data_IF_442891200967
#
_entry.id   IF_442891200967
#
_cell.length_a   1.000
_cell.length_b   1.000
_cell.length_c   1.000
_cell.angle_alpha   90.00
_cell.angle_beta   90.00
_cell.angle_gamma   90.00
#
_symmetry.space_group_name_H-M   'P 1'
#
loop_
_entity.id
_entity.type
_entity.pdbx_description
1 polymer ?
#
# COMPACT_ATOMS: atom_id res chain seq x y z
N UNK A 1 9.17 -11.89 3.55
CA UNK A 1 9.00 -12.65 4.46
C UNK A 1 8.20 -13.33 5.09
N UNK A 2 7.31 -12.34 5.97
CA UNK A 2 5.76 -12.64 6.30
C UNK A 2 5.31 -13.59 5.51
N UNK A 3 5.36 -13.10 3.84
CA UNK A 3 4.04 -14.04 3.20
C UNK A 3 4.36 -15.18 3.56
N UNK A 4 6.01 -15.88 3.20
CA UNK A 4 6.57 -16.84 3.21
C UNK A 4 6.08 -17.55 4.33
N UNK A 5 6.45 -17.16 5.04
CA UNK A 5 6.51 -17.94 6.81
C UNK A 5 5.43 -18.44 7.09
N UNK A 6 3.78 -17.53 5.92
CA UNK A 6 2.53 -18.38 5.81
C UNK A 6 2.85 -19.59 5.40
N UNK A 7 3.12 -19.55 4.48
CA UNK A 7 3.00 -20.61 3.43
C UNK A 7 3.20 -21.95 4.57
N UNK A 8 4.22 -21.76 4.90
CA UNK A 8 4.76 -23.62 6.28
C UNK A 8 3.89 -23.37 7.27
N UNK A 9 3.24 -22.32 8.19
CA UNK A 9 2.79 -21.85 9.00
C UNK A 9 1.31 -22.82 9.24
N UNK A 10 0.62 -22.90 10.24
CA UNK A 10 -0.35 -23.47 10.74
C UNK A 10 -1.11 -22.46 11.48
N UNK A 11 -2.41 -22.54 11.38
CA UNK A 11 -3.45 -21.72 12.12
C UNK A 11 -3.53 -22.00 13.61
N UNK A 12 -3.51 -20.91 14.03
CA UNK A 12 -3.60 -19.33 14.18
C UNK A 12 -2.67 -18.21 13.24
N UNK A 13 -1.39 -19.07 13.59
CA UNK A 13 -0.20 -17.92 13.06
C UNK A 13 -0.05 -17.93 11.78
N UNK A 14 -0.18 -18.65 10.90
CA UNK A 14 -0.69 -18.16 9.46
C UNK A 14 -1.40 -17.22 8.97
N UNK A 15 -2.65 -16.88 9.73
CA UNK A 15 -3.89 -16.08 9.51
C UNK A 15 -2.73 -14.34 10.19
N UNK A 16 -2.24 -14.78 11.11
CA UNK A 16 -1.76 -13.44 11.74
C UNK A 16 -0.20 -13.13 10.67
N UNK A 17 0.30 -14.06 10.35
CA UNK A 17 1.46 -13.96 9.18
C UNK A 17 0.86 -12.86 8.20
N UNK A 18 -0.14 -13.38 7.36
CA UNK A 18 -0.82 -13.26 5.97
C UNK A 18 -1.37 -11.87 6.39
N UNK A 19 -1.51 -11.18 7.46
CA UNK A 19 -2.33 -10.11 7.57
C UNK A 19 -1.63 -9.15 8.15
N UNK A 20 -0.09 -9.08 8.74
CA UNK A 20 1.27 -8.73 9.23
C UNK A 20 1.56 -8.16 7.57
N UNK A 21 1.80 -9.34 6.90
CA UNK A 21 2.08 -9.17 5.44
C UNK A 21 1.61 -7.90 4.21
N UNK A 22 0.22 -8.32 4.54
CA UNK A 22 -0.54 -7.24 3.78
C UNK A 22 -0.68 -5.70 4.24
N UNK A 23 -0.14 -5.53 5.59
CA UNK A 23 -0.27 -4.18 6.34
C UNK A 23 1.56 -3.71 6.32
N UNK A 24 2.18 -4.51 6.33
CA UNK A 24 3.70 -3.72 5.71
C UNK A 24 3.75 -3.13 4.76
N UNK A 25 3.19 -3.29 3.76
CA UNK A 25 3.14 -2.08 2.50
C UNK A 25 2.93 -0.55 3.33
N UNK A 26 2.19 -0.74 4.29
CA UNK A 26 1.57 0.76 4.68
C UNK A 26 1.99 1.01 5.97
N UNK A 27 3.30 0.36 6.52
CA UNK A 27 3.82 0.66 7.98
C UNK A 27 4.63 2.05 7.80
N UNK A 28 4.77 3.23 8.45
CA UNK A 28 5.56 4.47 7.91
C UNK A 28 6.81 4.40 7.99
N UNK A 29 7.43 3.57 8.33
CA UNK A 29 9.17 3.08 8.89
C UNK A 29 9.58 1.95 8.55
N UNK A 30 10.05 1.65 7.87
CA UNK A 30 10.76 0.40 7.74
C UNK A 30 11.30 -0.20 8.94
N UNK A 31 10.68 -1.66 9.24
CA UNK A 31 11.05 -2.52 10.27
C UNK A 31 12.27 -2.48 10.89
N UNK A 32 13.06 -2.33 10.38
CA UNK A 32 14.73 -2.09 10.15
C UNK A 32 15.49 -1.28 10.71
N UNK A 33 14.79 -0.14 10.98
CA UNK A 33 15.00 1.09 10.95
C UNK A 33 14.58 1.24 12.63
N UNK A 34 12.67 0.80 13.05
CA UNK A 34 12.14 1.16 14.27
C UNK A 34 13.35 -0.11 15.22
N UNK A 35 14.05 -1.09 14.52
CA UNK A 35 14.45 -1.43 16.15
C UNK A 35 15.61 -1.34 15.84
N UNK A 36 16.90 -0.70 15.04
CA UNK A 36 18.11 0.48 15.07
C UNK A 36 17.87 1.61 16.00
N UNK A 37 16.18 2.07 16.16
CA UNK A 37 15.93 3.05 16.96
C UNK A 37 15.54 2.31 18.21
N UNK A 38 15.97 1.05 18.89
CA UNK A 38 15.23 0.72 20.19
C UNK A 38 13.69 0.43 20.31
N UNK A 39 13.38 0.78 19.25
CA UNK A 39 11.44 0.88 19.64
C UNK A 39 11.05 -0.58 18.87
N UNK A 40 9.74 -0.74 19.68
CA UNK A 40 8.88 -1.68 19.17
C UNK A 40 8.13 -1.91 17.98
N UNK A 41 8.73 -3.01 17.29
CA UNK A 41 7.60 -3.34 16.21
C UNK A 41 6.33 -3.82 16.18
N UNK A 42 5.69 -3.62 17.44
CA UNK A 42 4.64 -3.72 18.05
C UNK A 42 3.75 -2.48 17.93
N UNK A 43 3.89 -1.41 17.52
CA UNK A 43 3.61 -0.27 17.48
C UNK A 43 3.32 -0.59 15.62
N UNK A 44 3.51 -1.14 14.89
CA UNK A 44 3.09 -1.27 13.82
C UNK A 44 1.40 -2.43 13.60
N UNK A 45 0.80 -1.75 12.56
CA UNK A 45 -0.63 -2.76 12.49
C UNK A 45 -0.07 -3.93 12.23
N UNK A 46 -0.72 -5.04 12.80
CA UNK A 46 -0.72 -6.46 12.80
C UNK A 46 0.43 -6.89 13.23
N UNK A 47 0.71 -6.65 13.93
CA UNK A 47 2.44 -7.33 14.54
C UNK A 47 2.07 -7.29 16.50
N UNK A 48 1.89 -8.31 16.55
CA UNK A 48 2.12 -8.82 18.12
C UNK A 48 3.76 -9.34 18.69
N UNK A 49 3.79 -9.47 19.91
CA UNK A 49 4.98 -9.76 20.24
C UNK A 49 5.98 -11.19 19.75
N UNK A 50 5.12 -11.89 19.60
CA UNK A 50 5.41 -13.23 18.68
C UNK A 50 5.98 -13.22 17.33
N UNK A 51 5.28 -11.82 16.61
CA UNK A 51 5.73 -11.99 15.44
C UNK A 51 7.17 -10.63 15.82
N UNK A 52 6.93 -10.00 16.00
CA UNK A 52 7.84 -9.11 16.32
C UNK A 52 9.21 -9.58 16.80
N UNK A 53 9.35 -10.69 17.65
CA UNK A 53 10.88 -11.60 17.65
C UNK A 53 10.76 -12.48 16.71
N UNK A 54 9.95 -12.52 15.53
CA UNK A 54 10.33 -13.15 14.09
C UNK A 54 10.87 -12.19 13.10
N UNK A 55 10.40 -11.32 13.18
CA UNK A 55 10.74 -9.94 12.76
C UNK A 55 12.38 -9.48 12.92
N UNK A 56 12.84 -9.61 14.03
CA UNK A 56 13.94 -9.12 15.14
C UNK A 56 15.12 -9.93 14.33
N UNK A 57 14.52 -11.40 14.61
CA UNK A 57 15.45 -12.20 14.19
C UNK A 57 16.12 -12.48 12.73
N UNK A 58 14.96 -12.41 11.79
CA UNK A 58 15.37 -12.07 10.38
C UNK A 58 16.10 -10.72 10.31
N UNK A 59 16.51 -9.54 10.81
CA UNK A 59 17.23 -8.40 10.75
C UNK A 59 18.71 -8.91 11.51
N UNK A 60 18.40 -9.61 12.03
CA UNK A 60 20.25 -10.46 12.55
C UNK A 60 20.77 -11.49 11.35
N UNK A 61 19.69 -12.55 11.43
CA UNK A 61 20.17 -13.43 10.38
C UNK A 61 18.46 -13.81 9.30
N UNK A 62 19.01 -12.87 8.03
CA UNK A 62 18.42 -12.43 7.00
C UNK A 62 18.46 -14.07 6.45
N UNK A 63 17.00 -14.02 5.89
CA UNK A 63 17.26 -15.79 5.48
C UNK A 63 17.32 -15.09 3.98
N UNK A 64 17.49 -16.43 3.18
CA UNK A 64 18.01 -16.30 1.54
C UNK A 64 17.00 -15.49 0.79
N UNK A 65 17.44 -14.53 0.00
CA UNK A 65 16.72 -13.84 -1.02
C UNK A 65 15.92 -15.26 -1.82
N UNK A 66 14.79 -15.13 -2.16
CA UNK A 66 14.32 -15.76 -3.71
C UNK A 66 14.49 -15.29 -4.41
N UNK A 67 14.98 -15.81 -5.97
CA UNK A 67 14.89 -15.37 -7.33
C UNK A 67 12.99 -15.55 -7.28
N UNK A 68 12.58 -14.53 -7.79
CA UNK A 68 11.22 -14.21 -8.25
C UNK A 68 10.86 -15.07 -9.59
N UNK A 69 10.10 -15.84 -9.52
CA UNK A 69 9.38 -16.71 -10.49
C UNK A 69 9.33 -15.87 -12.17
N UNK A 70 9.52 -16.64 -13.09
CA UNK A 70 10.00 -15.79 -14.02
C UNK A 70 9.01 -15.42 -14.57
N UNK A 71 7.82 -14.99 -14.63
CA UNK A 71 6.34 -13.77 -14.69
C UNK A 71 7.24 -12.79 -14.11
N UNK A 72 7.25 -12.83 -13.00
CA UNK A 72 7.68 -11.56 -12.14
C UNK A 72 9.51 -11.19 -12.07
N UNK A 73 10.23 -11.80 -12.95
CA UNK A 73 11.88 -11.62 -12.80
C UNK A 73 11.98 -10.28 -13.28
N UNK A 74 11.04 -9.35 -14.38
CA UNK A 74 11.77 -8.01 -14.80
C UNK A 74 10.31 -7.20 -14.50
N UNK A 75 9.88 -7.28 -13.12
CA UNK A 75 9.21 -6.26 -12.07
C UNK A 75 10.13 -5.98 -10.79
N UNK A 76 9.89 -4.93 -10.23
CA UNK A 76 10.62 -4.72 -9.53
C UNK A 76 9.70 -4.47 -7.62
N UNK A 77 10.62 -5.06 -7.13
CA UNK A 77 9.79 -5.01 -5.84
C UNK A 77 9.19 -3.61 -5.27
N UNK A 78 8.37 -3.39 -4.41
CA UNK A 78 8.14 -1.83 -3.55
C UNK A 78 9.17 -1.56 -2.82
N UNK A 79 10.27 -1.96 -2.57
CA UNK A 79 11.37 -1.65 -1.71
C UNK A 79 12.36 -1.12 -2.68
N UNK A 80 12.61 -1.49 -4.00
CA UNK A 80 13.37 -1.67 -4.82
C UNK A 80 13.21 -0.62 -5.63
N UNK A 81 12.15 -0.12 -5.79
CA UNK A 81 11.16 1.21 -6.70
C UNK A 81 11.60 2.08 -5.81
N UNK A 82 11.29 2.36 -4.63
CA UNK A 82 11.76 3.53 -2.93
C UNK A 82 12.99 3.57 -3.22
N UNK A 83 13.85 2.88 -3.49
CA UNK A 83 15.36 3.12 -3.31
C UNK A 83 15.81 3.84 -4.89
N UNK A 84 15.25 3.03 -5.82
CA UNK A 84 15.38 3.69 -7.00
C UNK A 84 15.05 5.15 -6.89
N UNK A 85 13.72 5.37 -6.94
CA UNK A 85 13.14 6.89 -7.22
C UNK A 85 13.85 7.68 -5.95
N UNK A 86 14.47 7.49 -4.43
CA UNK A 86 15.15 8.11 -3.95
C UNK A 86 16.48 8.70 -4.64
N UNK A 87 16.56 8.22 -5.08
CA UNK A 87 17.96 8.32 -6.22
C UNK A 87 17.80 9.20 -7.41
N UNK A 88 16.64 9.87 -7.58
CA UNK A 88 16.12 10.21 -8.83
C UNK A 88 15.00 10.96 -7.93
N UNK A 89 15.39 11.92 -7.33
CA UNK A 89 14.33 12.97 -6.70
C UNK A 89 13.81 13.94 -8.08
N UNK A 90 14.22 14.13 -8.70
CA UNK A 90 13.70 15.30 -9.94
C UNK A 90 12.60 14.53 -10.14
N UNK A 91 12.28 13.31 -10.50
CA UNK A 91 10.95 12.52 -11.36
C UNK A 91 9.90 12.87 -10.64
N UNK A 92 9.67 12.64 -9.31
CA UNK A 92 8.76 13.17 -8.27
C UNK A 92 8.31 14.54 -8.62
N UNK A 93 9.16 15.66 -9.04
CA UNK A 93 8.75 16.95 -9.54
C UNK A 93 8.52 17.03 -10.94
N UNK A 94 8.38 16.01 -11.82
CA UNK A 94 7.62 16.34 -13.48
C UNK A 94 6.31 15.29 -13.51
N UNK A 95 5.84 14.79 -11.77
CA UNK A 95 4.67 14.07 -12.00
C UNK A 95 3.44 15.60 -11.85
N UNK A 96 2.79 15.55 -12.82
CA UNK A 96 1.54 16.18 -12.57
C UNK A 96 0.25 15.81 -11.76
N UNK A 97 0.23 14.36 -11.69
CA UNK A 97 -1.17 13.86 -11.29
C UNK A 97 -0.87 12.31 -11.44
N UNK A 98 -2.28 11.80 -10.43
CA UNK A 98 -2.22 10.61 -10.60
C UNK A 98 -3.70 10.43 -11.48
N UNK A 99 -3.39 9.28 -12.50
CA UNK A 99 -4.47 8.82 -13.50
C UNK A 99 -5.13 7.61 -13.11
N UNK A 100 -5.23 7.05 -11.83
CA UNK A 100 -5.62 5.81 -11.53
C UNK A 100 -5.97 5.44 -10.04
N UNK A 101 -7.07 6.61 -9.53
CA UNK A 101 -7.30 6.68 -8.05
C UNK A 101 -9.04 6.10 -7.79
N UNK A 102 -9.13 5.24 -6.92
CA UNK A 102 -10.22 4.94 -6.17
C UNK A 102 -10.43 5.58 -4.91
N UNK A 103 -12.31 6.14 -5.30
CA UNK A 103 -12.72 6.58 -3.49
C UNK A 103 -13.50 5.93 -2.93
N UNK A 104 -14.00 6.19 -1.97
CA UNK A 104 -15.10 5.44 -0.91
C UNK A 104 -16.09 5.48 -1.77
N UNK A 105 -16.61 6.05 -3.23
CA UNK A 105 -17.77 5.55 -3.92
C UNK A 105 -17.48 4.43 -4.57
N UNK A 106 -16.29 3.66 -4.19
CA UNK A 106 -16.23 2.32 -4.58
C UNK A 106 -15.78 1.67 -3.99
N UNK A 107 -14.16 0.87 -4.16
CA UNK A 107 -13.47 0.42 -3.29
C UNK A 107 -12.11 0.98 -2.34
N UNK A 108 -12.00 2.00 -2.78
CA UNK A 108 -11.52 3.40 -2.16
C UNK A 108 -11.87 3.44 -1.11
N UNK A 109 -11.10 4.04 -0.31
CA UNK A 109 -10.71 4.59 1.26
C UNK A 109 -10.96 5.94 1.63
N UNK A 110 -11.02 6.98 0.38
CA UNK A 110 -10.67 8.49 0.79
C UNK A 110 -11.73 8.91 -0.32
N UNK A 111 -12.43 10.13 0.84
CA UNK A 111 -13.29 10.78 0.20
C UNK A 111 -12.64 11.77 -1.27
N UNK A 112 -13.64 12.09 -2.16
CA UNK A 112 -13.28 13.20 -3.39
C UNK A 112 -12.35 14.34 -2.77
N UNK A 113 -12.68 14.82 -1.70
CA UNK A 113 -11.98 15.88 -1.12
C UNK A 113 -10.70 15.51 -0.26
N UNK A 114 -10.47 14.42 0.41
CA UNK A 114 -9.45 13.83 0.94
C UNK A 114 -8.53 13.51 -0.14
N UNK A 115 -8.66 12.71 -1.20
CA UNK A 115 -7.95 12.25 -2.44
C UNK A 115 -7.57 13.49 -2.85
N UNK A 116 -7.83 14.83 -3.52
CA UNK A 116 -7.53 16.01 -3.66
C UNK A 116 -6.70 16.61 -2.78
N UNK A 117 -6.79 16.79 -1.38
CA UNK A 117 -6.00 17.70 -0.43
C UNK A 117 -4.92 17.05 -0.07
N UNK A 118 -4.84 15.40 -0.66
CA UNK A 118 -3.58 14.51 -0.41
C UNK A 118 -2.42 14.85 -1.58
N UNK A 119 -3.11 15.27 -2.47
CA UNK A 119 -3.00 15.24 -4.04
C UNK A 119 -1.73 16.49 -4.51
N UNK A 120 -2.41 17.89 -3.80
CA UNK A 120 -1.99 19.12 -3.13
C UNK A 120 -0.68 19.19 -3.02
N UNK A 121 -1.03 18.18 -1.56
CA UNK A 121 0.65 18.32 -0.93
C UNK A 121 1.37 17.63 -1.05
N UNK A 122 1.62 17.10 -2.17
CA UNK A 122 1.93 16.16 -3.31
C UNK A 122 2.32 17.24 -4.11
N UNK A 123 2.34 17.77 -4.39
CA UNK A 123 2.46 18.97 -5.71
C UNK A 123 1.92 18.79 -6.76
N UNK A 124 0.73 17.71 -6.95
CA UNK A 124 0.12 17.35 -8.25
C UNK A 124 -0.91 18.69 -9.19
N UNK A 125 -0.87 18.83 -10.34
CA UNK A 125 -1.93 19.68 -10.72
C UNK A 125 -3.51 19.06 -10.88
N UNK A 126 -3.18 17.42 -10.77
CA UNK A 126 -4.67 16.69 -11.19
C UNK A 126 -4.66 15.31 -10.56
N UNK A 127 -5.84 14.93 -10.22
CA UNK A 127 -6.14 13.72 -10.60
C UNK A 127 -7.39 13.39 -10.95
N UNK A 128 -7.32 11.67 -11.86
CA UNK A 128 -8.63 11.61 -12.26
C UNK A 128 -9.17 10.35 -10.89
N UNK A 129 -10.27 10.58 -10.64
CA UNK A 129 -11.13 9.66 -10.36
C UNK A 129 -11.27 8.50 -11.04
N UNK A 130 -11.49 7.23 -10.84
CA UNK A 130 -11.53 5.82 -11.56
C UNK A 130 -12.96 4.97 -10.65
N UNK A 131 -13.55 5.34 -10.02
CA UNK A 131 -14.06 4.30 -9.48
C UNK A 131 -14.51 3.37 -10.22
N UNK A 132 -15.00 2.21 -9.87
CA UNK A 132 -15.10 1.03 -10.51
C UNK A 132 -17.19 1.15 -10.96
N UNK A 133 -17.29 0.68 -12.30
CA UNK A 133 -18.63 1.01 -12.64
C UNK A 133 -19.19 -0.37 -11.89
N UNK A 134 -20.67 -0.51 -12.14
CA UNK A 134 -21.48 -1.71 -11.03
C UNK A 134 -21.31 -2.76 -12.02
N UNK A 135 -20.70 -3.08 -13.29
CA UNK A 135 -20.23 -4.62 -13.79
C UNK A 135 -19.63 -5.06 -13.14
N UNK A 136 -18.66 -4.70 -12.01
CA UNK A 136 -17.77 -5.95 -11.53
C UNK A 136 -18.22 -6.01 -10.24
N UNK A 137 -18.79 -6.84 -9.41
CA UNK A 137 -19.22 -7.84 -8.61
C UNK A 137 -18.82 -7.48 -7.22
N UNK A 138 -17.11 -7.92 -7.21
CA UNK A 138 -16.77 -7.78 -6.54
C UNK A 138 -16.26 -6.18 -6.12
N UNK A 139 -16.23 -4.90 -6.62
CA UNK A 139 -15.82 -3.99 -6.43
C UNK A 139 -16.98 -3.18 -5.97
N UNK A 140 -17.57 -3.07 -5.49
CA UNK A 140 -19.12 -2.42 -4.83
C UNK A 140 -19.16 -1.31 -5.98
N UNK A 141 -18.91 -1.35 -7.32
CA UNK A 141 -19.11 -0.27 -8.65
C UNK A 141 -20.56 0.62 -8.92
N UNK A 142 -20.41 1.86 -9.12
CA UNK A 142 -21.43 2.51 -9.15
C UNK A 142 -22.20 2.42 -10.13
N UNK A 143 -23.87 2.94 -9.95
CA UNK A 143 -24.49 2.95 -11.14
C UNK A 143 -24.58 4.53 -11.46
N UNK A 144 -25.09 4.76 -12.37
CA UNK A 144 -25.52 5.56 -13.47
C UNK A 144 -26.19 7.34 -12.50
N UNK A 145 -26.85 6.70 -11.62
CA UNK A 145 -27.18 7.52 -10.69
C UNK A 145 -26.38 8.05 -9.44
N UNK A 146 -25.27 6.97 -8.87
CA UNK A 146 -24.46 7.40 -8.37
C UNK A 146 -23.08 8.38 -8.94
N UNK A 147 -23.27 7.73 -10.06
CA UNK A 147 -22.18 8.35 -10.99
C UNK A 147 -21.88 10.24 -11.09
N UNK A 148 -23.49 10.91 -11.20
CA UNK A 148 -23.91 11.59 -11.35
C UNK A 148 -23.97 12.48 -10.40
N UNK A 149 -24.21 11.72 -9.16
CA UNK A 149 -23.81 12.48 -7.89
C UNK A 149 -22.45 12.60 -7.55
N UNK A 150 -21.17 11.68 -7.65
CA UNK A 150 -20.25 11.97 -7.92
C UNK A 150 -19.47 12.95 -8.49
N UNK A 151 -19.75 12.98 -9.95
CA UNK A 151 -19.35 13.83 -10.45
C UNK A 151 -19.41 15.81 -9.80
N UNK A 152 -20.88 15.49 -8.70
CA UNK A 152 -21.51 17.08 -8.82
C UNK A 152 -20.23 17.10 -6.73
N UNK A 153 -19.99 15.88 -6.37
CA UNK A 153 -19.09 15.80 -5.11
C UNK A 153 -17.84 16.25 -6.09
N UNK A 154 -17.19 16.19 -7.16
CA UNK A 154 -15.98 16.80 -7.78
C UNK A 154 -16.33 18.32 -8.08
N UNK A 155 -17.25 18.27 -8.68
CA UNK A 155 -17.26 19.97 -9.22
C UNK A 155 -17.79 20.86 -7.90
N UNK A 156 -17.62 20.07 -6.68
CA UNK A 156 -17.83 20.66 -5.46
C UNK A 156 -16.20 21.44 -4.19
N UNK A 157 -15.57 20.27 -5.24
CA UNK A 157 -14.02 20.41 -4.56
C UNK A 157 -13.21 20.94 -5.45
N UNK A 158 -13.40 21.27 -6.60
CA UNK A 158 -12.41 21.76 -7.60
C UNK A 158 -12.79 23.59 -7.23
#
# INVERSE_FOLDING_TARGET
MLAREAETARPPLQRALRRAARLAFLWPEEAADVNLQGRSLTEFPGIGPYLERIICRWLVDSPPLLEPPDIRRHFLTIPRARILLAAKPNWLKDLKGDLQMHTNWSDGSGTIRAMAESAQKNAYEYIAVTDHAKGLKIAGGIDESQLRQQAREIEQVN
#
